data_IF_773086541191
#
_entry.id   IF_773086541191
#
_cell.length_a   1.000
_cell.length_b   1.000
_cell.length_c   1.000
_cell.angle_alpha   90.00
_cell.angle_beta   90.00
_cell.angle_gamma   90.00
#
_symmetry.space_group_name_H-M   'P 1'
#
loop_
_entity.id
_entity.type
_entity.pdbx_description
1 polymer ?
#
# COMPACT_ATOMS: atom_id res chain seq x y z
N UNK A 1 16.57 26.55 18.03
CA UNK A 1 16.23 27.44 16.41
C UNK A 1 15.56 28.78 16.83
N UNK A 2 16.58 29.99 16.42
CA UNK A 2 15.77 31.10 16.49
C UNK A 2 14.22 31.69 15.54
N UNK A 3 14.15 30.65 14.83
CA UNK A 3 12.53 31.36 14.01
C UNK A 3 11.80 29.81 13.24
N UNK A 4 10.98 30.75 12.99
CA UNK A 4 9.73 29.75 12.56
C UNK A 4 10.73 28.59 11.68
N UNK A 5 10.17 27.42 11.81
CA UNK A 5 11.02 26.37 10.74
C UNK A 5 10.48 26.56 9.24
N UNK A 6 11.04 25.94 8.43
CA UNK A 6 10.60 26.21 6.72
C UNK A 6 10.48 24.92 6.07
N UNK A 7 9.62 24.40 6.37
CA UNK A 7 9.73 22.85 5.63
C UNK A 7 9.35 23.02 4.09
N UNK A 8 9.68 22.00 3.68
CA UNK A 8 9.67 21.88 2.23
C UNK A 8 9.31 20.40 1.66
N UNK A 9 7.79 20.36 1.38
CA UNK A 9 7.29 19.45 1.16
C UNK A 9 7.40 18.73 -0.46
N UNK A 10 7.94 18.02 -0.78
CA UNK A 10 8.00 17.21 -2.25
C UNK A 10 7.14 15.81 -2.40
N UNK A 11 5.84 15.99 -3.19
CA UNK A 11 4.73 14.78 -3.55
C UNK A 11 4.61 14.91 -5.01
N UNK A 12 4.84 14.22 -5.58
CA UNK A 12 4.41 13.61 -6.95
C UNK A 12 3.29 12.67 -7.70
N UNK A 13 2.60 12.08 -6.52
CA UNK A 13 1.76 11.67 -6.93
C UNK A 13 0.73 11.80 -5.99
N UNK A 14 -0.59 11.18 -6.33
CA UNK A 14 -1.94 11.68 -5.61
C UNK A 14 -1.71 11.29 -3.72
N UNK A 15 -1.14 9.81 -3.61
CA UNK A 15 -0.89 8.97 -2.23
C UNK A 15 0.14 9.88 -1.82
N UNK A 16 0.89 10.63 -2.26
CA UNK A 16 1.97 11.32 -1.48
C UNK A 16 1.74 12.81 -1.10
N UNK A 17 0.60 13.29 -1.77
CA UNK A 17 -0.30 14.40 -1.39
C UNK A 17 -1.10 14.73 -0.45
N UNK A 18 -1.39 13.72 -0.35
CA UNK A 18 -2.31 13.43 0.76
C UNK A 18 -1.60 12.95 1.78
N UNK A 19 -0.55 12.12 1.99
CA UNK A 19 0.42 12.02 2.97
C UNK A 19 1.13 13.37 3.28
N UNK A 20 1.42 14.56 2.57
CA UNK A 20 1.82 15.55 2.50
C UNK A 20 0.94 16.47 3.04
N UNK A 21 -0.30 16.57 2.78
CA UNK A 21 -1.83 16.90 3.67
C UNK A 21 -1.49 16.83 4.85
N UNK A 22 -1.22 15.76 5.38
CA UNK A 22 -1.62 15.13 6.38
C UNK A 22 -0.28 15.32 7.53
N UNK A 23 0.69 14.99 6.74
CA UNK A 23 1.86 15.72 7.94
C UNK A 23 1.90 17.12 7.96
N UNK A 24 1.91 17.83 6.89
CA UNK A 24 1.61 19.19 6.97
C UNK A 24 0.57 20.04 8.15
N UNK A 25 -0.59 18.97 8.74
CA UNK A 25 -1.19 19.57 9.74
C UNK A 25 -1.14 18.81 11.05
N UNK A 26 -0.46 18.15 11.26
CA UNK A 26 0.17 17.20 12.16
C UNK A 26 1.37 18.39 12.84
N UNK A 27 2.17 18.68 11.66
CA UNK A 27 3.18 19.82 12.04
C UNK A 27 2.70 21.48 12.59
N UNK A 28 1.35 21.55 11.77
CA UNK A 28 0.80 22.65 12.40
C UNK A 28 -0.05 22.68 13.58
N UNK A 29 -0.33 21.68 14.07
CA UNK A 29 -1.28 21.75 15.14
C UNK A 29 0.01 21.22 16.50
N UNK A 30 0.88 20.47 16.13
CA UNK A 30 1.87 20.36 17.25
C UNK A 30 2.94 21.47 17.71
N UNK A 31 3.02 22.48 16.69
CA UNK A 31 3.92 23.47 16.96
C UNK A 31 3.13 25.05 17.16
N UNK A 32 1.58 24.78 17.39
CA UNK A 32 0.58 25.56 17.42
C UNK A 32 0.72 26.54 16.21
N UNK A 33 0.96 26.13 15.06
CA UNK A 33 0.85 27.28 13.94
C UNK A 33 2.52 27.67 13.42
N UNK A 34 3.49 27.85 14.33
CA UNK A 34 4.96 28.04 14.24
C UNK A 34 5.66 27.32 13.10
N UNK A 35 5.21 26.93 12.24
CA UNK A 35 5.87 26.10 11.01
C UNK A 35 5.16 27.08 9.71
N UNK A 36 6.23 26.72 8.85
CA UNK A 36 6.25 27.43 7.21
C UNK A 36 5.88 26.74 6.67
N UNK A 37 5.69 26.63 5.43
CA UNK A 37 5.82 25.34 4.09
C UNK A 37 5.62 26.51 3.03
N UNK A 38 6.57 25.34 2.22
CA UNK A 38 7.06 25.56 0.64
C UNK A 38 7.16 23.79 0.50
N UNK A 39 6.66 23.83 -1.42
CA UNK A 39 6.57 22.45 -1.46
C UNK A 39 6.46 22.51 -2.86
N UNK A 40 6.44 21.20 -3.23
CA UNK A 40 5.41 20.21 -5.10
C UNK A 40 4.67 19.63 -4.55
N UNK A 41 3.27 19.90 -4.64
CA UNK A 41 2.78 18.93 -4.20
C UNK A 41 1.22 18.92 -5.28
N UNK A 42 0.09 18.22 -4.49
CA UNK A 42 -1.19 18.47 -5.40
C UNK A 42 -2.23 19.20 -4.85
N UNK A 43 -3.87 18.86 -4.59
CA UNK A 43 -4.08 19.87 -4.60
C UNK A 43 -4.85 19.83 -3.21
N UNK A 44 -4.40 18.62 -2.33
CA UNK A 44 -4.37 18.42 -0.63
C UNK A 44 -3.56 19.64 -0.01
N UNK A 45 -1.98 19.37 -0.32
CA UNK A 45 -1.55 20.18 -0.16
C UNK A 45 -1.65 21.99 -0.38
N UNK A 46 -1.99 21.82 -1.44
CA UNK A 46 -2.72 23.10 -1.56
C UNK A 46 -3.78 23.47 -0.81
N UNK A 47 -4.44 22.90 -0.31
CA UNK A 47 -5.08 23.48 0.54
C UNK A 47 -4.58 23.93 2.07
N UNK A 48 -3.81 23.24 2.00
CA UNK A 48 -2.86 23.36 3.30
C UNK A 48 -1.79 24.21 3.49
N UNK A 49 -2.06 25.64 1.89
CA UNK A 49 -1.37 26.96 2.02
C UNK A 49 0.63 26.32 1.02
N UNK A 50 -0.16 25.08 0.56
CA UNK A 50 1.43 25.35 -0.46
C UNK A 50 0.94 25.55 -1.99
N UNK A 51 1.60 26.62 -2.36
CA UNK A 51 1.59 26.67 -3.74
C UNK A 51 2.93 25.90 -4.29
N UNK A 52 2.78 25.12 -5.40
CA UNK A 52 3.23 24.37 -5.81
C UNK A 52 3.88 24.70 -7.23
N UNK A 53 5.42 24.61 -6.56
CA UNK A 53 6.24 25.84 -7.80
C UNK A 53 6.20 24.85 -9.38
N UNK A 54 5.86 23.46 -9.52
CA UNK A 54 5.82 22.39 -10.66
C UNK A 54 4.47 21.89 -10.41
N UNK A 55 3.72 21.69 -11.73
CA UNK A 55 2.72 20.61 -12.24
C UNK A 55 3.19 19.80 -12.25
N UNK A 56 2.61 18.94 -11.20
CA UNK A 56 3.14 17.30 -10.92
C UNK A 56 1.87 16.86 -11.77
N UNK A 57 0.82 17.45 -12.22
CA UNK A 57 -0.05 16.80 -13.07
C UNK A 57 0.73 16.06 -14.45
N UNK A 58 1.17 16.60 -15.03
CA UNK A 58 2.24 16.34 -16.19
C UNK A 58 3.24 14.67 -15.75
N UNK A 59 3.66 14.56 -14.55
CA UNK A 59 4.66 14.05 -14.43
C UNK A 59 3.79 12.76 -13.78
N UNK A 60 2.70 12.51 -13.51
CA UNK A 60 1.62 11.43 -13.12
C UNK A 60 1.40 10.18 -14.19
N UNK A 61 1.28 10.95 -15.49
CA UNK A 61 0.64 10.23 -16.85
C UNK A 61 1.97 9.27 -17.30
N UNK A 62 2.88 8.86 -17.05
CA UNK A 62 3.90 8.92 -17.56
C UNK A 62 3.74 6.82 -18.23
N UNK A 63 3.31 6.61 -18.89
CA UNK A 63 3.17 5.15 -19.27
C UNK A 63 3.95 4.86 -20.04
N UNK A 64 4.93 3.38 -20.08
CA UNK A 64 5.52 2.56 -20.84
C UNK A 64 5.85 3.44 -22.43
N UNK A 65 5.41 4.24 -22.60
CA UNK A 65 5.35 4.28 -24.38
C UNK A 65 6.06 5.59 -24.66
N UNK A 66 6.38 6.43 -23.66
CA UNK A 66 6.98 7.57 -24.06
C UNK A 66 8.07 8.07 -23.42
N UNK A 67 9.38 6.64 -24.00
CA UNK A 67 10.52 6.43 -22.81
C UNK A 67 11.32 7.97 -22.64
N UNK A 68 11.79 8.50 -23.93
CA UNK A 68 12.88 9.64 -23.87
C UNK A 68 12.58 10.71 -23.48
N UNK A 69 11.05 11.11 -24.16
CA UNK A 69 10.41 12.35 -23.77
C UNK A 69 10.44 12.61 -22.43
N UNK A 70 9.93 11.25 -21.65
CA UNK A 70 9.14 11.50 -20.63
C UNK A 70 10.58 11.48 -19.40
N UNK A 71 11.68 11.04 -19.97
CA UNK A 71 12.95 10.95 -19.02
C UNK A 71 13.79 12.39 -19.29
N UNK A 72 13.06 13.52 -20.42
CA UNK A 72 13.75 14.55 -20.32
C UNK A 72 13.20 15.56 -19.55
N UNK A 73 11.52 15.56 -20.01
CA UNK A 73 10.63 16.52 -19.26
C UNK A 73 10.97 16.00 -17.60
N UNK A 74 11.02 14.54 -16.89
CA UNK A 74 11.23 14.08 -15.76
C UNK A 74 12.51 14.84 -15.29
N UNK A 75 13.68 14.98 -15.79
CA UNK A 75 14.63 14.95 -15.57
C UNK A 75 14.71 17.14 -15.24
N UNK A 76 14.04 17.88 -16.37
CA UNK A 76 13.89 18.95 -16.26
C UNK A 76 13.03 19.44 -14.73
N UNK A 77 12.24 18.63 -14.87
CA UNK A 77 11.26 19.00 -13.53
C UNK A 77 12.03 18.74 -12.06
N UNK A 78 13.14 17.45 -12.04
CA UNK A 78 13.86 17.63 -11.18
C UNK A 78 14.59 18.15 -11.02
N UNK A 79 15.20 18.89 -11.65
CA UNK A 79 16.52 19.84 -11.96
C UNK A 79 16.13 21.53 -11.51
N UNK A 80 14.35 21.84 -11.84
CA UNK A 80 13.71 22.66 -11.39
C UNK A 80 13.58 22.46 -9.95
N UNK A 81 12.65 21.34 -9.15
CA UNK A 81 12.94 21.12 -8.37
C UNK A 81 13.90 21.84 -6.99
N UNK A 82 14.98 21.35 -7.71
CA UNK A 82 16.37 21.68 -6.83
C UNK A 82 16.57 22.96 -6.72
N UNK A 83 16.50 23.94 -8.40
CA UNK A 83 16.36 25.26 -7.51
C UNK A 83 15.40 25.94 -7.26
N UNK A 84 14.63 25.40 -7.11
CA UNK A 84 13.58 26.18 -6.32
C UNK A 84 13.79 25.90 -4.63
N UNK A 85 13.86 24.20 -4.19
CA UNK A 85 14.77 24.05 -2.77
C UNK A 85 15.97 25.08 -2.40
N UNK A 86 16.65 25.38 -3.45
CA UNK A 86 18.15 25.99 -3.32
C UNK A 86 17.60 27.26 -2.89
N UNK A 87 16.59 27.91 -3.61
CA UNK A 87 16.27 29.27 -3.75
C UNK A 87 15.69 29.53 -2.26
N UNK A 88 14.57 28.85 -1.74
CA UNK A 88 13.69 29.18 -0.54
C UNK A 88 14.33 28.92 0.68
N UNK A 89 15.70 28.18 0.35
CA UNK A 89 16.52 27.34 1.75
C UNK A 89 15.34 27.02 2.87
N UNK A 90 15.09 25.89 3.21
CA UNK A 90 14.68 25.18 4.20
C UNK A 90 15.15 24.64 4.81
N UNK A 91 14.55 24.70 6.27
CA UNK A 91 15.56 24.24 7.18
C UNK A 91 15.31 22.21 6.95
N UNK A 92 13.99 21.83 6.37
CA UNK A 92 14.06 20.75 5.98
C UNK A 92 13.40 20.42 4.47
N UNK A 93 13.92 19.09 3.90
CA UNK A 93 12.80 18.58 2.88
C UNK A 93 12.57 17.66 3.34
N UNK A 94 11.28 17.25 3.50
CA UNK A 94 10.71 15.72 3.38
C UNK A 94 10.12 15.66 1.87
N UNK A 95 10.50 14.49 1.43
CA UNK A 95 10.53 13.67 0.39
C UNK A 95 9.87 12.53 0.07
N UNK A 96 8.30 12.50 -0.13
CA UNK A 96 7.52 11.74 -0.16
C UNK A 96 6.69 10.64 -1.31
N UNK A 97 7.31 9.40 -0.78
CA UNK A 97 7.03 8.37 -1.99
C UNK A 97 8.04 8.34 -3.37
N UNK A 98 7.52 8.20 -4.41
CA UNK A 98 7.74 8.26 -5.47
C UNK A 98 9.75 8.33 -6.44
N UNK A 99 10.14 7.01 -5.67
CA UNK A 99 11.70 6.71 -5.61
C UNK A 99 12.49 7.34 -6.86
N UNK A 100 11.74 7.19 -8.15
CA UNK A 100 12.78 7.68 -8.97
C UNK A 100 13.16 9.00 -9.30
N UNK A 101 11.76 9.75 -8.84
CA UNK A 101 12.09 11.28 -8.59
C UNK A 101 12.59 11.90 -7.42
N UNK A 102 12.18 11.49 -6.68
CA UNK A 102 12.21 11.91 -5.22
C UNK A 102 13.97 11.87 -4.96
N UNK A 103 14.58 10.65 -5.23
CA UNK A 103 16.01 10.53 -5.02
C UNK A 103 17.15 11.42 -5.73
N UNK A 104 16.43 11.58 -7.03
CA UNK A 104 17.10 12.62 -7.93
C UNK A 104 17.27 13.96 -7.56
N UNK A 105 15.91 14.44 -6.87
CA UNK A 105 15.79 16.16 -6.41
C UNK A 105 16.59 15.44 -4.89
N UNK A 106 16.92 14.96 -3.72
CA UNK A 106 17.82 14.67 -2.59
C UNK A 106 18.84 14.46 -3.09
N UNK A 107 19.87 13.83 -4.24
CA UNK A 107 20.87 13.97 -4.60
C UNK A 107 21.41 15.21 -5.13
N UNK A 108 20.43 16.07 -5.93
CA UNK A 108 20.81 17.50 -6.38
C UNK A 108 21.16 18.68 -4.97
N UNK A 109 20.11 18.16 -4.23
CA UNK A 109 20.40 19.01 -3.12
C UNK A 109 21.21 18.62 -2.06
N UNK A 110 21.26 17.87 -1.90
CA UNK A 110 22.76 16.99 -1.46
C UNK A 110 24.22 17.54 -1.41
N UNK A 111 23.97 17.36 -3.34
CA UNK A 111 25.21 17.52 -3.77
C UNK A 111 25.59 19.26 -4.10
N UNK A 112 24.34 20.37 -3.51
CA UNK A 112 24.48 21.68 -4.22
C UNK A 112 24.62 22.34 -2.02
N UNK A 113 23.84 22.16 -1.75
CA UNK A 113 23.83 22.07 -0.01
C UNK A 113 23.61 21.22 1.15
N UNK A 114 24.83 20.70 1.53
CA UNK A 114 24.68 19.67 2.37
C UNK A 114 24.39 19.78 4.18
N UNK A 115 23.64 21.08 4.00
CA UNK A 115 23.60 21.26 5.12
C UNK A 115 22.20 21.43 5.28
N UNK A 116 21.48 21.49 4.37
CA UNK A 116 19.33 21.03 4.46
C UNK A 116 19.36 19.39 4.78
N UNK A 117 18.50 19.39 5.94
CA UNK A 117 17.91 18.19 6.47
C UNK A 117 17.45 17.52 5.58
N UNK A 118 17.39 16.23 4.87
CA UNK A 118 16.65 15.43 3.83
C UNK A 118 16.04 14.37 4.53
N UNK A 119 14.88 14.20 4.74
CA UNK A 119 13.85 13.50 5.38
C UNK A 119 13.17 12.43 3.73
N UNK A 120 13.24 11.10 4.10
CA UNK A 120 12.88 10.72 3.18
C UNK A 120 11.66 9.65 4.05
N UNK A 121 9.71 10.05 3.51
CA UNK A 121 9.24 9.44 3.89
C UNK A 121 8.46 8.79 2.73
N UNK A 122 8.74 7.16 3.28
CA UNK A 122 7.62 5.88 2.78
C UNK A 122 9.20 5.41 1.86
N UNK A 123 9.97 4.45 2.24
CA UNK A 123 10.88 4.03 1.61
C UNK A 123 10.68 3.37 0.46
N UNK A 124 12.08 2.82 -0.85
CA UNK A 124 11.52 1.59 -1.30
C UNK A 124 11.82 0.87 -1.22
N UNK A 125 10.70 -0.67 -1.66
CA UNK A 125 10.51 -2.02 -0.74
C UNK A 125 11.99 -2.39 -1.47
N UNK A 126 12.79 -2.20 -0.27
CA UNK A 126 14.22 -3.41 -0.66
C UNK A 126 14.28 -4.70 0.19
N UNK A 127 13.24 -5.27 0.72
CA UNK A 127 12.86 -5.95 0.96
C UNK A 127 12.48 -7.31 -0.02
N UNK A 128 12.03 -6.61 -1.01
CA UNK A 128 11.51 -7.66 -2.21
C UNK A 128 12.51 -7.07 -3.53
N UNK A 129 12.89 -6.63 -3.85
CA UNK A 129 13.86 -6.46 -4.59
C UNK A 129 14.90 -4.61 -4.70
N UNK A 130 15.86 -5.34 -5.20
CA UNK A 130 17.00 -4.36 -5.14
C UNK A 130 17.89 -3.83 -3.87
N UNK A 131 18.01 -4.39 -3.11
CA UNK A 131 18.28 -4.08 -2.08
C UNK A 131 19.31 -2.91 -1.90
N UNK A 132 20.49 -2.71 -2.90
CA UNK A 132 21.50 -2.10 -2.63
C UNK A 132 20.86 -0.63 -2.71
N UNK A 133 19.03 -0.03 -3.12
CA UNK A 133 18.72 0.63 -3.10
C UNK A 133 18.78 1.69 -1.53
N UNK A 134 18.83 0.65 -0.52
CA UNK A 134 19.17 0.93 0.84
C UNK A 134 20.28 1.70 1.01
N UNK A 135 21.26 1.24 0.70
CA UNK A 135 22.85 2.10 0.57
C UNK A 135 22.44 3.34 0.29
N UNK A 136 21.96 3.48 -1.52
CA UNK A 136 21.87 5.01 -1.59
C UNK A 136 20.91 5.47 -1.07
N UNK A 137 20.10 5.19 -0.15
CA UNK A 137 19.31 5.99 0.18
C UNK A 137 19.76 6.15 2.02
N UNK A 138 20.75 5.61 2.53
CA UNK A 138 21.43 6.15 3.35
C UNK A 138 22.50 6.93 3.41
N UNK A 139 23.21 6.99 1.89
CA UNK A 139 24.13 7.77 1.85
C UNK A 139 23.52 9.22 1.06
N UNK A 140 22.34 9.18 1.00
CA UNK A 140 21.84 10.58 0.38
C UNK A 140 20.84 11.37 1.48
N UNK A 141 20.21 10.93 2.20
CA UNK A 141 19.41 11.17 3.28
C UNK A 141 19.63 10.93 4.64
N UNK A 142 19.34 12.07 5.42
CA UNK A 142 19.56 11.87 7.16
C UNK A 142 18.26 11.44 7.82
N UNK A 143 17.19 10.82 7.36
CA UNK A 143 16.17 10.19 8.09
C UNK A 143 15.12 9.40 6.73
N UNK A 144 14.96 8.32 7.61
CA UNK A 144 13.50 7.61 6.98
C UNK A 144 12.69 7.42 7.81
N UNK A 145 11.53 8.30 7.07
CA UNK A 145 10.32 7.94 7.73
C UNK A 145 9.36 6.76 7.06
N UNK A 146 9.01 5.28 7.81
CA UNK A 146 8.73 4.01 7.07
C UNK A 146 7.49 3.39 7.36
N UNK A 147 6.16 3.39 7.21
CA UNK A 147 5.23 2.56 6.60
C UNK A 147 4.80 0.99 6.69
N UNK A 148 6.38 1.05 7.01
CA UNK A 148 6.47 -0.82 6.98
C UNK A 148 7.13 -1.11 8.66
N UNK A 149 6.31 -1.81 9.36
CA UNK A 149 6.83 -1.85 10.62
C UNK A 149 8.34 -3.35 10.64
N UNK A 150 8.31 -3.97 9.32
CA UNK A 150 9.67 -4.70 9.36
C UNK A 150 10.67 -3.92 8.76
N UNK A 151 10.68 -2.76 7.79
CA UNK A 151 11.80 -2.18 7.08
C UNK A 151 13.00 -1.54 7.68
N UNK A 152 12.68 -1.11 9.07
CA UNK A 152 14.13 -0.71 9.64
C UNK A 152 15.83 -1.12 9.74
N UNK A 153 15.52 -2.85 9.61
CA UNK A 153 16.88 -3.12 9.69
C UNK A 153 17.09 -3.82 8.52
N UNK A 154 17.27 -3.20 7.54
CA UNK A 154 17.32 -2.51 6.08
C UNK A 154 17.96 -1.77 5.68
N UNK A 155 17.42 -0.57 6.34
CA UNK A 155 18.40 0.92 6.08
C UNK A 155 19.31 0.79 7.39
N UNK A 156 18.99 0.17 8.34
CA UNK A 156 19.73 0.54 9.78
C UNK A 156 21.54 0.07 9.88
N UNK A 157 21.25 -1.34 8.72
CA UNK A 157 22.43 -1.82 8.65
C UNK A 157 23.06 -0.69 8.05
N UNK A 158 22.91 0.07 7.05
CA UNK A 158 24.05 1.35 6.50
C UNK A 158 24.01 2.43 6.73
N UNK A 159 23.56 2.32 8.50
CA UNK A 159 23.36 3.88 9.12
C UNK A 159 22.31 4.86 9.49
N UNK A 160 21.03 3.89 8.16
CA UNK A 160 20.23 5.37 7.89
C UNK A 160 19.38 5.07 9.29
N UNK A 161 19.04 6.40 10.23
CA UNK A 161 18.19 6.14 11.47
C UNK A 161 16.92 6.19 10.52
N UNK A 162 15.84 5.10 10.83
CA UNK A 162 14.72 4.73 10.52
C UNK A 162 13.53 4.85 11.70
N UNK A 163 12.37 5.84 11.46
CA UNK A 163 10.95 6.16 12.52
C UNK A 163 10.45 5.27 11.50
N UNK A 164 9.55 4.11 12.36
CA UNK A 164 8.41 3.56 12.04
C UNK A 164 7.01 4.43 12.70
N UNK A 165 6.67 5.08 11.11
CA UNK A 165 5.77 6.10 11.17
C UNK A 165 3.85 5.21 11.70
N UNK A 166 4.07 4.32 11.60
CA UNK A 166 2.55 3.11 10.90
C UNK A 166 2.31 3.70 9.51
N UNK A 167 1.56 2.63 9.34
CA UNK A 167 1.14 2.51 7.79
C UNK A 167 -0.71 3.73 7.60
N UNK A 168 -0.58 4.97 7.02
CA UNK A 168 -1.73 5.74 7.08
C UNK A 168 -3.00 4.84 6.16
N UNK A 169 -2.83 3.96 5.34
CA UNK A 169 -3.92 3.33 4.50
C UNK A 169 -4.65 2.32 6.08
N UNK A 170 -4.09 1.61 6.56
CA UNK A 170 -4.73 1.02 7.95
C UNK A 170 -5.54 2.24 8.81
N UNK A 171 -4.73 3.40 9.50
CA UNK A 171 -6.18 4.20 9.99
C UNK A 171 -7.07 5.00 9.64
N UNK A 172 -7.38 4.69 7.97
CA UNK A 172 -9.05 5.00 6.90
C UNK A 172 -9.85 3.77 7.03
N UNK A 173 -9.33 2.72 7.45
CA UNK A 173 -10.07 1.07 7.66
C UNK A 173 -11.54 1.38 8.92
N UNK A 174 -12.45 1.28 8.28
CA UNK A 174 -12.99 1.62 9.13
C UNK A 174 -14.13 -0.37 9.60
N UNK A 175 -14.52 -0.27 10.77
CA UNK A 175 -15.73 -1.61 10.81
C UNK A 175 -16.43 -1.54 10.46
N UNK A 176 -16.89 -3.20 10.06
CA UNK A 176 -18.11 -3.37 8.92
C UNK A 176 -19.11 -3.68 9.89
N UNK A 177 -20.54 -3.76 9.35
CA UNK A 177 -21.19 -4.44 9.90
C UNK A 177 -21.76 -5.77 8.78
N UNK A 178 -21.27 -6.49 9.46
CA UNK A 178 -21.63 -7.94 8.70
C UNK A 178 -22.91 -8.15 9.07
N UNK A 179 -23.46 -8.02 10.20
CA UNK A 179 -24.84 -8.61 10.68
C UNK A 179 -26.08 -8.13 9.36
N UNK A 180 -25.99 -6.60 9.80
CA UNK A 180 -26.70 -5.28 8.77
C UNK A 180 -26.36 -6.05 7.37
N UNK A 181 -25.02 -6.08 6.70
CA UNK A 181 -24.69 -6.37 5.37
C UNK A 181 -25.17 -7.63 5.21
N UNK A 182 -25.30 -9.04 5.64
CA UNK A 182 -25.87 -10.23 5.17
C UNK A 182 -27.77 -10.04 5.40
N UNK A 183 -28.26 -9.62 6.18
CA UNK A 183 -29.62 -8.99 6.59
C UNK A 183 -29.99 -8.10 5.18
N UNK A 184 -28.83 -7.30 4.82
CA UNK A 184 -29.55 -6.17 3.46
C UNK A 184 -29.44 -7.15 2.21
N UNK A 185 -28.43 -7.72 1.99
CA UNK A 185 -28.06 -8.90 1.06
C UNK A 185 -29.31 -10.33 0.79
N UNK A 186 -30.27 -10.17 1.69
CA UNK A 186 -30.65 -12.01 2.00
C UNK A 186 -29.84 -12.96 1.97
N UNK A 187 -28.49 -12.82 2.89
CA UNK A 187 -27.90 -13.72 3.47
C UNK A 187 -28.73 -14.78 4.09
N UNK A 188 -28.68 -16.20 4.02
CA UNK A 188 -29.15 -16.64 5.30
C UNK A 188 -28.35 -17.11 6.28
N UNK A 189 -28.97 -16.61 7.50
CA UNK A 189 -28.04 -17.27 8.88
C UNK A 189 -27.65 -18.07 8.49
N UNK A 190 -26.36 -18.31 9.36
CA UNK A 190 -25.25 -19.11 9.10
C UNK A 190 -24.80 -19.97 7.64
N UNK A 191 -25.38 -19.23 7.13
CA UNK A 191 -24.52 -20.03 5.68
C UNK A 191 -23.31 -19.19 5.60
N UNK A 192 -22.69 -19.78 4.89
CA UNK A 192 -21.22 -19.85 4.80
C UNK A 192 -20.67 -18.38 3.64
N UNK A 193 -20.10 -17.44 3.99
CA UNK A 193 -20.15 -16.85 2.94
C UNK A 193 -18.49 -16.80 2.58
N UNK A 194 -18.01 -16.87 1.42
CA UNK A 194 -16.87 -16.22 0.68
C UNK A 194 -16.41 -15.64 -0.26
N UNK A 195 -15.97 -14.01 0.37
CA UNK A 195 -15.68 -13.03 -0.31
C UNK A 195 -14.36 -13.30 -1.34
N UNK A 196 -14.91 -12.88 -2.91
CA UNK A 196 -13.59 -13.29 -4.10
C UNK A 196 -13.22 -11.60 -4.62
N UNK A 197 -12.26 -11.25 -4.72
CA UNK A 197 -11.34 -9.91 -4.70
C UNK A 197 -10.31 -10.24 -6.06
N UNK A 198 -10.65 -10.01 -7.59
CA UNK A 198 -10.01 -10.39 -8.41
C UNK A 198 -8.97 -9.62 -9.05
N UNK A 199 -8.91 -8.44 -7.78
CA UNK A 199 -7.94 -7.34 -8.40
C UNK A 199 -8.31 -6.05 -8.59
N UNK A 200 -8.04 -5.10 -9.01
CA UNK A 200 -8.06 -3.92 -9.49
C UNK A 200 -7.55 -2.82 -10.59
N UNK A 201 -6.87 -4.48 -11.50
CA UNK A 201 -6.30 -4.03 -12.74
C UNK A 201 -6.77 -5.09 -13.98
N UNK A 202 -7.09 -4.70 -15.13
CA UNK A 202 -7.49 -5.49 -16.16
C UNK A 202 -6.57 -6.92 -16.61
N UNK A 203 -5.36 -6.64 -16.37
CA UNK A 203 -4.73 -7.83 -16.53
C UNK A 203 -4.78 -8.46 -15.42
N UNK A 204 -4.53 -7.75 -14.10
CA UNK A 204 -4.94 -9.21 -13.08
C UNK A 204 -5.85 -9.61 -13.10
N UNK A 205 -7.57 -9.55 -13.57
CA UNK A 205 -8.31 -9.84 -13.29
C UNK A 205 -8.54 -11.32 -14.83
N UNK A 206 -7.93 -10.94 -15.81
CA UNK A 206 -7.79 -11.54 -17.06
C UNK A 206 -6.67 -12.59 -16.81
N UNK A 207 -6.05 -12.94 -15.68
CA UNK A 207 -5.06 -14.00 -15.15
C UNK A 207 -5.37 -14.49 -14.10
N UNK A 208 -6.37 -14.16 -13.18
CA UNK A 208 -6.92 -14.78 -12.33
C UNK A 208 -8.40 -15.32 -12.25
N UNK A 209 -9.03 -14.47 -13.38
CA UNK A 209 -10.52 -14.93 -13.24
C UNK A 209 -10.96 -16.64 -13.84
N UNK A 210 -10.10 -16.98 -14.44
CA UNK A 210 -10.67 -18.95 -14.91
C UNK A 210 -9.87 -19.77 -13.52
N UNK A 211 -8.88 -19.30 -12.76
CA UNK A 211 -8.51 -19.69 -11.93
C UNK A 211 -9.48 -19.88 -10.54
N UNK A 212 -10.02 -18.58 -10.18
CA UNK A 212 -10.72 -18.83 -9.21
C UNK A 212 -12.60 -18.98 -9.53
N UNK A 213 -12.44 -18.34 -10.90
CA UNK A 213 -14.36 -19.37 -11.27
C UNK A 213 -13.61 -20.99 -11.09
N UNK A 214 -12.98 -21.71 -11.25
CA UNK A 214 -12.90 -22.88 -11.06
C UNK A 214 -12.50 -23.44 -9.64
N UNK A 215 -12.00 -22.76 -8.99
CA UNK A 215 -12.22 -22.34 -7.47
C UNK A 215 -13.75 -22.60 -6.99
N UNK A 216 -14.36 -21.69 -7.01
CA UNK A 216 -15.43 -21.43 -6.86
C UNK A 216 -16.67 -22.36 -7.33
N UNK A 217 -16.36 -22.66 -8.65
CA UNK A 217 -17.38 -23.72 -8.91
C UNK A 217 -16.97 -25.12 -7.71
N UNK A 218 -16.17 -25.58 -7.79
CA UNK A 218 -15.57 -26.74 -6.70
C UNK A 218 -15.86 -26.55 -5.42
N UNK A 219 -16.00 -24.87 -4.86
CA UNK A 219 -16.54 -24.82 -3.37
C UNK A 219 -17.97 -24.79 -3.10
N UNK A 220 -18.47 -24.17 -4.65
CA UNK A 220 -20.27 -24.36 -4.60
C UNK A 220 -20.26 -25.55 -4.29
N UNK A 221 -19.87 -26.61 -4.99
CA UNK A 221 -20.31 -28.19 -5.09
C UNK A 221 -20.06 -29.00 -3.72
N UNK A 222 -18.59 -28.20 -2.69
CA UNK A 222 -18.42 -28.81 -1.47
C UNK A 222 -19.33 -28.02 -0.17
N UNK A 223 -19.79 -27.02 -0.60
CA UNK A 223 -21.15 -26.17 0.31
C UNK A 223 -22.09 -25.55 -0.38
N UNK A 224 -23.38 -26.43 -0.74
CA UNK A 224 -24.01 -26.11 -1.43
C UNK A 224 -24.95 -24.92 -0.94
N UNK A 225 -24.54 -24.32 0.18
CA UNK A 225 -25.37 -23.18 0.88
C UNK A 225 -24.07 -21.91 0.98
N UNK A 226 -23.22 -22.10 -0.10
CA UNK A 226 -22.08 -21.10 -0.24
C UNK A 226 -22.82 -19.89 -0.62
N UNK A 227 -22.87 -18.73 -0.09
CA UNK A 227 -23.14 -17.05 -0.95
C UNK A 227 -21.65 -16.32 -0.92
N UNK A 228 -21.39 -16.15 -2.04
CA UNK A 228 -20.34 -15.09 -3.13
C UNK A 228 -20.36 -13.93 -2.71
N UNK A 229 -19.50 -12.86 -2.44
CA UNK A 229 -19.15 -11.98 -2.05
C UNK A 229 -18.70 -11.47 -3.08
N UNK A 230 -18.30 -10.52 -4.05
CA UNK A 230 -17.87 -9.65 -5.17
C UNK A 230 -17.58 -8.49 -5.17
N UNK A 231 -16.86 -8.15 -3.80
CA UNK A 231 -15.88 -6.59 -4.34
C UNK A 231 -15.99 -6.16 -5.26
N UNK A 232 -16.52 -4.93 -6.15
CA UNK A 232 -15.90 -4.57 -7.20
C UNK A 232 -15.28 -3.09 -7.44
N UNK A 233 -13.99 -3.08 -7.81
CA UNK A 233 -13.01 -1.43 -7.99
C UNK A 233 -13.59 -0.98 -9.16
N UNK A 234 -13.80 0.29 -9.11
CA UNK A 234 -14.76 1.05 -10.19
C UNK A 234 -13.39 1.13 -11.29
N UNK A 235 -12.51 1.14 -11.37
CA UNK A 235 -11.54 1.16 -12.80
C UNK A 235 -12.01 -0.57 -13.77
N UNK A 236 -12.40 -1.55 -13.18
CA UNK A 236 -12.55 -2.45 -13.74
C UNK A 236 -13.74 -2.94 -14.09
N UNK A 237 -14.90 -2.52 -13.35
CA UNK A 237 -15.96 -3.11 -13.04
C UNK A 237 -16.89 -3.39 -14.42
N UNK A 238 -17.02 -2.96 -15.57
CA UNK A 238 -17.64 -2.99 -16.51
C UNK A 238 -17.16 -4.90 -17.40
N UNK A 239 -15.58 -4.71 -17.29
CA UNK A 239 -14.76 -6.19 -17.71
C UNK A 239 -15.32 -7.25 -16.90
N UNK A 240 -15.07 -7.07 -15.39
CA UNK A 240 -15.36 -8.05 -14.69
C UNK A 240 -16.83 -8.44 -14.37
N UNK A 241 -17.50 -7.65 -14.64
CA UNK A 241 -19.69 -7.36 -14.75
C UNK A 241 -19.34 -8.91 -15.88
N UNK A 242 -18.97 -8.39 -16.83
CA UNK A 242 -18.94 -8.99 -18.23
C UNK A 242 -18.88 -10.65 -17.73
N UNK A 243 -17.74 -10.45 -17.30
CA UNK A 243 -16.90 -12.32 -17.07
C UNK A 243 -17.89 -12.61 -16.07
N UNK A 244 -18.39 -12.03 -15.44
CA UNK A 244 -19.29 -12.57 -14.02
C UNK A 244 -20.53 -13.40 -14.56
N UNK A 245 -21.10 -12.63 -15.56
CA UNK A 245 -22.46 -12.83 -16.36
C UNK A 245 -22.51 -14.32 -16.63
N UNK A 246 -21.17 -14.49 -17.40
CA UNK A 246 -21.18 -15.78 -18.44
C UNK A 246 -20.59 -16.61 -17.62
N UNK A 247 -20.12 -16.71 -16.73
CA UNK A 247 -19.96 -17.72 -15.25
C UNK A 247 -20.34 -18.66 -14.82
N UNK A 248 -21.68 -19.96 -14.86
CA UNK A 248 -22.65 -20.13 -13.68
C UNK A 248 -21.97 -20.43 -12.43
N UNK A 249 -20.59 -20.47 -11.91
CA UNK A 249 -20.00 -20.30 -10.83
C UNK A 249 -20.36 -19.36 -9.96
N UNK A 250 -20.86 -18.17 -10.56
CA UNK A 250 -21.03 -16.73 -9.74
C UNK A 250 -22.81 -16.38 -9.69
N UNK A 251 -23.58 -17.11 -10.50
CA UNK A 251 -24.93 -17.05 -10.31
C UNK A 251 -25.53 -17.07 -9.08
N UNK A 252 -26.18 -15.84 -8.55
CA UNK A 252 -26.75 -15.31 -7.19
C UNK A 252 -25.72 -14.60 -6.41
N UNK A 253 -24.54 -14.61 -6.98
CA UNK A 253 -23.20 -13.72 -6.25
C UNK A 253 -23.58 -12.38 -6.03
N UNK A 254 -23.33 -11.73 -4.85
CA UNK A 254 -23.60 -10.58 -4.35
C UNK A 254 -22.81 -9.39 -4.92
N UNK A 255 -22.58 -8.86 -5.66
CA UNK A 255 -21.80 -7.64 -6.49
C UNK A 255 -21.68 -6.46 -5.43
N UNK A 256 -20.90 -6.37 -4.54
CA UNK A 256 -20.52 -4.90 -3.83
C UNK A 256 -19.82 -3.37 -4.13
N UNK A 257 -20.27 -2.86 -4.35
CA UNK A 257 -19.34 -1.75 -4.39
C UNK A 257 -18.55 -1.10 -3.28
N UNK A 258 -17.56 -0.51 -3.41
CA UNK A 258 -16.07 0.49 -2.50
C UNK A 258 -17.11 1.02 -1.22
N UNK A 259 -18.18 1.43 -1.25
CA UNK A 259 -18.66 1.48 -0.35
C UNK A 259 -18.81 0.72 1.17
N UNK A 260 -19.31 -0.63 0.58
CA UNK A 260 -20.70 -1.92 1.21
C UNK A 260 -18.93 -2.43 1.45
N UNK A 261 -17.58 -2.39 0.57
CA UNK A 261 -16.65 -3.00 1.13
C UNK A 261 -16.10 -3.60 2.79
N UNK A 262 -16.03 -2.96 3.55
CA UNK A 262 -16.05 -2.82 4.94
C UNK A 262 -17.42 -4.15 5.62
N UNK A 263 -18.49 -3.47 5.65
CA UNK A 263 -19.69 -4.76 5.65
C UNK A 263 -19.42 -5.94 5.25
N UNK A 264 -19.03 -5.99 4.01
CA UNK A 264 -19.01 -7.53 2.98
C UNK A 264 -17.81 -8.36 3.76
N UNK A 265 -16.56 -7.66 3.91
CA UNK A 265 -15.31 -8.44 4.67
C UNK A 265 -15.72 -8.68 6.08
N UNK A 266 -16.82 -7.94 6.90
CA UNK A 266 -17.28 -8.49 8.02
C UNK A 266 -18.11 -9.53 8.05
N UNK A 267 -18.81 -9.77 7.13
CA UNK A 267 -20.03 -10.97 7.21
C UNK A 267 -18.93 -12.09 6.18
N UNK A 268 -17.86 -12.06 6.02
CA UNK A 268 -17.24 -13.03 5.05
C UNK A 268 -16.71 -14.14 6.47
N UNK A 269 -16.66 -15.41 6.11
CA UNK A 269 -16.22 -17.00 6.81
C UNK A 269 -14.75 -16.69 6.27
N UNK A 270 -14.61 -16.40 5.18
CA UNK A 270 -13.01 -15.96 4.16
C UNK A 270 -12.93 -16.11 3.22
N UNK A 271 -11.76 -15.36 2.56
CA UNK A 271 -11.82 -14.71 1.38
C UNK A 271 -10.86 -15.38 0.38
N UNK A 272 -11.13 -15.22 -1.14
CA UNK A 272 -10.35 -15.57 -1.78
C UNK A 272 -10.04 -14.33 -2.71
N UNK A 273 -8.38 -14.30 -2.74
CA UNK A 273 -8.38 -12.95 -3.02
C UNK A 273 -7.14 -12.58 -4.22
N UNK A 274 -6.83 -11.69 -5.26
CA UNK A 274 -5.70 -11.59 -5.69
C UNK A 274 -4.59 -10.69 -5.20
N UNK A 275 -3.05 -10.91 -4.54
CA UNK A 275 -2.77 -10.44 -4.04
C UNK A 275 -2.13 -8.46 -4.09
N UNK A 276 -2.40 -8.19 -3.39
CA UNK A 276 -2.38 -6.38 -3.25
C UNK A 276 -3.18 -6.08 -1.74
N UNK A 277 -3.03 -4.84 -2.02
CA UNK A 277 -3.36 -4.15 -0.72
C UNK A 277 -4.60 -4.32 -0.32
N UNK A 278 -5.47 -5.36 -0.65
CA UNK A 278 -6.85 -5.55 -0.36
C UNK A 278 -6.34 -6.82 0.38
N UNK A 279 -5.33 -7.43 0.53
CA UNK A 279 -4.91 -8.60 1.62
C UNK A 279 -5.17 -7.87 2.95
N UNK A 280 -4.20 -6.58 3.29
CA UNK A 280 -4.19 -6.42 4.52
C UNK A 280 -5.05 -5.83 5.01
N UNK A 281 -6.28 -5.31 3.97
CA UNK A 281 -7.83 -4.92 4.64
C UNK A 281 -8.44 -5.76 5.05
N UNK A 282 -8.05 -6.92 4.93
CA UNK A 282 -8.61 -8.41 4.86
C UNK A 282 -8.08 -8.88 6.13
N UNK A 283 -6.88 -8.56 6.00
CA UNK A 283 -6.42 -9.14 7.30
C UNK A 283 -6.75 -8.28 8.33
N UNK A 284 -6.64 -6.97 8.43
CA UNK A 284 -7.25 -5.54 9.04
C UNK A 284 -8.94 -6.32 9.75
N UNK A 285 -9.90 -6.52 9.19
CA UNK A 285 -11.05 -7.06 9.62
C UNK A 285 -11.16 -8.42 9.84
N UNK A 286 -10.13 -9.40 9.96
CA UNK A 286 -9.52 -10.19 10.34
C UNK A 286 -10.08 -11.35 10.09
N UNK A 287 -10.57 -11.34 8.56
CA UNK A 287 -10.72 -12.75 7.55
C UNK A 287 -9.56 -13.14 7.31
N UNK A 288 -9.85 -14.50 7.55
CA UNK A 288 -8.98 -15.43 7.09
C UNK A 288 -9.18 -15.61 5.44
N UNK A 289 -7.96 -15.33 4.72
CA UNK A 289 -7.74 -15.38 3.44
C UNK A 289 -6.35 -16.03 2.66
N UNK A 290 -6.96 -17.06 1.27
CA UNK A 290 -6.17 -17.47 0.54
C UNK A 290 -5.77 -16.14 -0.54
N UNK A 291 -4.16 -15.85 -0.17
CA UNK A 291 -3.95 -15.07 -1.59
C UNK A 291 -3.29 -16.01 -3.19
N UNK A 292 -3.67 -15.46 -3.95
CA UNK A 292 -2.78 -15.35 -5.01
C UNK A 292 -2.83 -14.88 -6.12
N UNK A 293 -1.78 -14.75 -6.98
CA UNK A 293 -1.00 -14.48 -8.23
C UNK A 293 -0.41 -14.58 -9.07
N UNK A 294 -0.95 -14.17 -10.33
CA UNK A 294 0.39 -14.42 -11.49
C UNK A 294 0.93 -13.63 -12.23
N UNK A 295 1.88 -13.38 -12.47
CA UNK A 295 2.76 -12.50 -13.48
C UNK A 295 1.87 -13.07 -14.56
N UNK A 296 2.62 -12.57 -15.83
CA UNK A 296 2.79 -12.75 -17.23
C UNK A 296 3.95 -13.69 -17.14
N UNK A 297 3.75 -14.50 -18.36
CA UNK A 297 4.98 -16.06 -18.40
C UNK A 297 5.94 -15.02 -18.60
N UNK A 298 6.53 -14.47 -19.59
CA UNK A 298 7.55 -13.24 -19.83
C UNK A 298 8.30 -12.88 -18.56
N UNK A 299 7.83 -12.32 -17.56
CA UNK A 299 8.25 -11.29 -16.70
C UNK A 299 8.44 -12.29 -15.22
N UNK A 300 7.81 -13.46 -15.78
CA UNK A 300 7.86 -14.67 -14.54
C UNK A 300 9.08 -15.32 -14.58
N UNK A 301 9.35 -15.62 -16.26
CA UNK A 301 10.34 -16.25 -16.66
C UNK A 301 11.96 -15.63 -16.25
N UNK A 302 11.80 -14.05 -16.55
CA UNK A 302 13.07 -13.34 -16.55
C UNK A 302 13.16 -13.17 -14.69
N UNK A 303 12.09 -13.14 -13.81
CA UNK A 303 11.78 -12.84 -12.69
C UNK A 303 12.91 -14.00 -11.83
N UNK A 304 12.70 -15.15 -12.51
CA UNK A 304 12.88 -16.47 -12.36
C UNK A 304 14.55 -16.84 -12.44
N UNK A 305 15.02 -16.61 -13.65
CA UNK A 305 16.02 -16.51 -14.58
C UNK A 305 17.00 -15.50 -13.54
N UNK A 306 16.89 -14.32 -13.47
CA UNK A 306 17.65 -13.49 -12.79
C UNK A 306 17.26 -13.29 -11.02
N UNK A 307 16.57 -14.35 -10.28
CA UNK A 307 16.69 -14.13 -9.04
C UNK A 307 16.24 -13.17 -8.49
N UNK A 308 14.98 -12.35 -9.00
CA UNK A 308 14.40 -11.10 -8.73
C UNK A 308 13.45 -11.13 -7.78
N UNK A 309 13.15 -12.42 -7.26
CA UNK A 309 12.03 -12.44 -6.09
C UNK A 309 12.55 -12.68 -4.81
N UNK A 310 13.33 -12.48 -4.24
CA UNK A 310 13.97 -12.74 -2.93
C UNK A 310 13.46 -12.90 -1.34
N UNK A 311 12.11 -11.99 -1.58
CA UNK A 311 11.14 -12.24 -0.54
C UNK A 311 10.45 -13.53 -0.08
N UNK A 312 10.22 -14.13 0.83
CA UNK A 312 9.96 -15.82 1.38
C UNK A 312 8.45 -15.67 1.27
N UNK A 313 8.07 -14.08 1.10
CA UNK A 313 6.29 -14.10 1.33
C UNK A 313 6.36 -12.84 0.55
N UNK A 314 4.99 -12.63 0.16
CA UNK A 314 4.34 -11.47 -1.41
C UNK A 314 3.45 -11.02 -0.27
N UNK A 315 2.54 -11.18 0.74
CA UNK A 315 1.88 -10.08 1.44
C UNK A 315 2.61 -9.64 2.14
N UNK A 316 2.16 -8.22 2.46
CA UNK A 316 3.03 -7.74 3.75
C UNK A 316 2.34 -7.58 5.12
N UNK A 317 1.36 -9.09 5.34
CA UNK A 317 0.90 -9.23 6.51
C UNK A 317 1.51 -10.72 6.71
N UNK A 318 2.11 -11.35 5.62
CA UNK A 318 2.93 -12.81 5.72
C UNK A 318 4.74 -12.51 6.13
N UNK A 319 5.04 -11.30 5.68
CA UNK A 319 6.45 -10.80 5.66
C UNK A 319 6.27 -9.53 7.27
N UNK A 320 5.25 -9.19 7.59
CA UNK A 320 5.40 -8.28 8.80
C UNK A 320 5.02 -9.52 10.07
N UNK A 321 4.26 -10.08 9.58
CA UNK A 321 3.85 -11.67 10.60
C UNK A 321 5.79 -12.55 10.79
N UNK A 322 6.60 -12.37 10.20
CA UNK A 322 7.14 -13.32 9.48
C UNK A 322 6.98 -14.70 9.29
N UNK A 323 5.57 -15.44 9.16
CA UNK A 323 4.57 -16.42 9.39
C UNK A 323 3.67 -16.36 7.98
N UNK A 324 3.50 -17.38 7.50
CA UNK A 324 2.14 -17.95 7.00
C UNK A 324 1.00 -17.85 7.03
N UNK A 325 0.43 -16.47 7.37
CA UNK A 325 -0.82 -16.80 8.11
C UNK A 325 -2.10 -16.50 7.02
N UNK A 326 -1.38 -15.83 6.01
CA UNK A 326 -2.09 -15.81 4.54
C UNK A 326 -1.86 -16.88 3.55
N UNK A 327 -1.72 -18.11 3.05
CA UNK A 327 -1.84 -19.02 2.05
C UNK A 327 -1.66 -18.37 1.14
N UNK A 328 -0.12 -18.51 0.44
CA UNK A 328 0.08 -17.62 -1.18
C UNK A 328 0.26 -18.73 -2.30
N UNK A 329 -0.54 -18.58 -2.98
CA UNK A 329 -0.81 -19.69 -4.43
C UNK A 329 -0.74 -18.76 -5.66
N UNK A 330 0.56 -19.24 -5.81
CA UNK A 330 1.76 -17.59 -6.83
C UNK A 330 1.65 -18.63 -8.15
N UNK A 331 1.64 -18.78 -8.93
CA UNK A 331 1.83 -18.62 -10.53
C UNK A 331 1.52 -20.08 -10.95
N UNK A 332 1.87 -21.47 -11.15
CA UNK A 332 1.81 -22.85 -11.20
C UNK A 332 1.00 -23.44 -10.01
N UNK A 333 1.04 -22.81 -8.80
CA UNK A 333 0.42 -23.21 -7.73
C UNK A 333 -1.05 -22.64 -7.63
N UNK A 334 -1.63 -21.43 -8.27
CA UNK A 334 -2.83 -20.69 -8.70
C UNK A 334 -3.50 -21.41 -9.83
N UNK A 335 -4.26 -22.81 -9.03
CA UNK A 335 -4.98 -23.85 -9.68
C UNK A 335 -6.04 -23.53 -9.19
N UNK A 336 -7.46 -23.78 -9.69
CA UNK A 336 -8.87 -23.58 -8.78
C UNK A 336 -8.93 -25.08 -7.94
N UNK A 337 -8.14 -26.43 -8.37
CA UNK A 337 -8.31 -26.87 -7.47
C UNK A 337 -7.17 -27.01 -6.19
N UNK A 338 -6.08 -26.46 -5.85
CA UNK A 338 -5.18 -25.72 -4.81
C UNK A 338 -5.89 -24.60 -4.32
N UNK A 339 -6.26 -23.55 -5.04
CA UNK A 339 -7.44 -22.36 -4.42
C UNK A 339 -8.62 -23.18 -3.44
N UNK A 340 -9.18 -23.91 -4.24
CA UNK A 340 -10.73 -24.62 -3.51
C UNK A 340 -9.95 -25.28 -2.25
N UNK A 341 -9.10 -26.27 -2.18
CA UNK A 341 -8.46 -26.97 -1.19
C UNK A 341 -8.25 -26.15 0.16
N UNK A 342 -7.45 -24.68 -0.64
CA UNK A 342 -6.90 -24.16 0.49
C UNK A 342 -8.14 -23.26 1.34
N UNK A 343 -8.79 -22.96 0.34
CA UNK A 343 -10.29 -21.94 1.22
C UNK A 343 -10.80 -23.17 1.85
N UNK A 344 -11.23 -24.21 1.47
CA UNK A 344 -11.95 -25.26 2.07
C UNK A 344 -11.45 -25.69 3.27
N UNK A 345 -10.14 -25.61 3.41
CA UNK A 345 -9.20 -25.96 4.81
C UNK A 345 -9.65 -24.86 5.99
N UNK A 346 -9.91 -23.28 5.23
CA UNK A 346 -10.22 -22.17 6.23
C UNK A 346 -11.82 -22.81 6.47
N UNK A 347 -12.41 -22.92 5.73
CA UNK A 347 -14.00 -22.92 5.63
C UNK A 347 -14.15 -23.74 6.75
N UNK A 348 -14.07 -24.88 6.70
CA UNK A 348 -13.96 -26.51 7.54
C UNK A 348 -13.99 -26.38 9.04
N UNK A 349 -12.67 -25.55 9.45
CA UNK A 349 -12.43 -25.45 10.88
C UNK A 349 -12.59 -23.96 11.17
N UNK A 350 -13.61 -24.01 11.95
CA UNK A 350 -14.02 -22.27 12.79
C UNK A 350 -13.13 -22.21 13.66
N UNK A 351 -12.14 -23.26 14.61
CA UNK A 351 -11.48 -22.85 15.85
C UNK A 351 -9.87 -22.61 15.13
N UNK A 352 -9.74 -22.78 13.62
CA UNK A 352 -8.58 -22.62 12.83
C UNK A 352 -8.90 -21.36 12.50
N UNK A 353 -10.14 -20.75 11.65
CA UNK A 353 -10.39 -19.57 11.33
C UNK A 353 -10.12 -18.53 12.53
N UNK A 354 -11.01 -18.53 13.45
CA UNK A 354 -11.24 -17.63 15.10
C UNK A 354 -9.38 -17.46 15.54
N UNK A 355 -8.39 -18.07 14.90
CA UNK A 355 -7.65 -18.24 15.62
C UNK A 355 -6.60 -17.41 14.90
N UNK A 356 -6.74 -17.55 13.95
CA UNK A 356 -6.16 -16.92 12.45
C UNK A 356 -6.49 -15.47 12.42
N UNK A 357 -7.62 -15.40 12.58
CA UNK A 357 -8.52 -13.79 12.36
C UNK A 357 -7.64 -13.07 13.44
N UNK A 358 -7.51 -13.75 14.69
CA UNK A 358 -7.14 -13.18 15.90
C UNK A 358 -5.71 -12.57 15.83
N UNK A 359 -4.48 -13.24 14.78
CA UNK A 359 -3.52 -12.87 14.46
C UNK A 359 -2.92 -12.21 13.65
N UNK A 360 -4.34 -12.15 12.65
CA UNK A 360 -4.05 -11.13 11.49
C UNK A 360 -4.70 -9.75 12.03
N UNK A 361 -5.43 -9.39 12.91
CA UNK A 361 -5.62 -8.51 13.64
C UNK A 361 -4.72 -7.65 14.36
N UNK A 362 -3.84 -8.49 15.26
CA UNK A 362 -2.84 -8.46 15.88
C UNK A 362 -1.43 -7.85 15.10
N UNK A 363 -1.37 -8.55 14.27
CA UNK A 363 -0.51 -8.35 13.27
C UNK A 363 -0.80 -6.63 12.27
N UNK A 364 -1.91 -6.78 11.87
CA UNK A 364 -2.39 -5.74 11.51
C UNK A 364 -2.37 -4.43 12.38
N UNK A 365 -2.70 -4.36 13.44
CA UNK A 365 -2.40 -3.50 14.53
C UNK A 365 -1.00 -3.14 14.80
N UNK A 366 -0.10 -3.86 14.89
CA UNK A 366 1.11 -3.29 14.52
C UNK A 366 2.05 -2.62 13.48
N UNK A 367 1.04 -3.39 12.55
CA UNK A 367 1.33 -2.53 11.24
C UNK A 367 0.72 -1.18 11.03
N UNK A 368 -0.36 -0.87 11.93
CA UNK A 368 -0.78 0.20 11.77
C UNK A 368 0.11 1.37 12.90
N UNK A 369 0.59 0.73 14.08
CA UNK A 369 1.13 1.51 14.57
C UNK A 369 -0.09 2.58 15.80
N UNK A 370 0.58 2.78 16.78
CA UNK A 370 -0.17 3.59 17.67
C UNK A 370 -0.44 5.07 17.39
N UNK A 371 -1.35 5.74 17.46
CA UNK A 371 -2.15 6.86 17.40
C UNK A 371 -2.06 6.80 15.73
N UNK A 372 -2.10 8.42 15.53
CA UNK A 372 -1.83 8.94 14.10
C UNK A 372 -0.38 8.77 13.41
N UNK A 373 -0.07 8.21 11.89
CA UNK A 373 1.22 7.92 11.24
C UNK A 373 1.35 9.20 11.05
N UNK A 374 0.66 10.51 10.73
CA UNK A 374 0.67 11.67 10.36
C UNK A 374 1.65 12.52 11.71
N UNK A 375 0.98 12.30 12.57
CA UNK A 375 1.32 12.31 14.43
C UNK A 375 3.08 12.16 14.60
N UNK A 376 3.00 10.82 14.14
CA UNK A 376 4.30 10.46 14.29
C UNK A 376 5.89 11.05 13.17
N UNK A 377 5.28 10.99 12.31
CA UNK A 377 5.96 11.62 11.14
C UNK A 377 6.02 13.00 11.29
N UNK A 378 5.37 13.94 12.06
CA UNK A 378 5.60 15.42 12.27
C UNK A 378 6.61 15.15 13.78
N UNK A 379 6.52 14.41 14.67
CA UNK A 379 7.34 14.26 15.86
C UNK A 379 8.49 13.96 15.06
N UNK A 380 9.10 13.14 14.49
CA UNK A 380 10.25 12.23 13.88
C UNK A 380 10.88 13.87 12.78
N UNK A 381 10.11 14.35 12.06
CA UNK A 381 10.39 15.92 11.50
C UNK A 381 10.70 16.62 12.63
N UNK A 382 9.76 17.12 13.38
CA UNK A 382 10.69 17.72 14.65
C UNK A 382 12.26 18.00 15.19
N UNK A 383 12.18 16.16 15.47
CA UNK A 383 13.43 15.59 16.21
C UNK A 383 14.78 16.22 15.38
N UNK A 384 14.64 15.79 13.81
CA UNK A 384 15.36 16.22 13.09
C UNK A 384 15.60 17.11 12.68
N UNK A 385 15.00 18.39 13.18
CA UNK A 385 15.28 19.97 13.20
C UNK A 385 16.02 20.50 13.77
N UNK A 386 15.72 19.75 15.30
CA UNK A 386 16.40 19.94 16.91
C UNK A 386 17.88 19.03 16.82
N UNK A 387 18.13 18.37 15.84
CA UNK A 387 19.44 17.59 15.61
C UNK A 387 19.53 16.52 16.93
N UNK A 388 18.62 16.05 17.60
CA UNK A 388 18.41 14.88 18.13
C UNK A 388 18.16 14.09 17.75
N UNK A 389 19.31 13.30 16.99
CA UNK A 389 18.94 11.71 16.25
C UNK A 389 18.74 10.68 17.47
N UNK A 390 17.54 9.97 17.43
CA UNK A 390 17.28 9.19 18.70
C UNK A 390 18.41 8.71 18.74
N UNK A 391 18.59 7.99 19.93
CA UNK A 391 19.96 6.96 20.21
C UNK A 391 19.11 5.75 20.62
#
# INVERSE_FOLDING_TARGET
MTGTPLIYVVAVERSGDLLGAALMRSLQAKTGGEVRFAGIGGRAMAEEGVSSAIDISDLAIFGWIDGLMAYKRVKAAVAASVEDILRVKPDAVVLIDSWGYTLRVAQGVRAADPSIRLIKYVGPQVFATRPGRAATLAATVDRLLTILDFDAPYYEAHGLPVTFVGNPTLERLEAGDGTAFRARHAIPAGAPVLTVLFGSRTSEIRRMFGPFARAVARLRQRYPGLSIVIPIADPVEADLRARLENERCFNGAVLVEETEKADAFAAADAALACSGTVVTELATAGVPTVTSYRLGWITWALARAFNLMKAKYISLVNISADAELVPELVQTRATGANLAEAVGALMDDAGRRETLSRKLIETTARMRGDGKASDRAADAVLETLDGSTGQ
#
